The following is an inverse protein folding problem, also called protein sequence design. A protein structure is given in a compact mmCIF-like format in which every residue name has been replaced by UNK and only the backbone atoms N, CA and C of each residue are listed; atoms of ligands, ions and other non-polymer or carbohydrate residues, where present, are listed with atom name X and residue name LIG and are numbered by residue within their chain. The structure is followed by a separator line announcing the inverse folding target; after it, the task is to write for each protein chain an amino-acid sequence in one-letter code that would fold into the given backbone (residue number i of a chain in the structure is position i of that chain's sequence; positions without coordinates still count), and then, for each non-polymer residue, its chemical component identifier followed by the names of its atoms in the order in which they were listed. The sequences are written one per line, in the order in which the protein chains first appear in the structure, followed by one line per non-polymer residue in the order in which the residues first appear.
data_IF_311844299210
#
_entry.id   IF_311844299210
#
_cell.length_a   1.000
_cell.length_b   1.000
_cell.length_c   1.000
_cell.angle_alpha   90.00
_cell.angle_beta   90.00
_cell.angle_gamma   90.00
#
_symmetry.space_group_name_H-M   'P 1'
#
loop_
_entity.id
_entity.type
_entity.pdbx_description
1 polymer ?
#
# COMPACT_ATOMS: atom_id res chain seq x y z
N UNK A 1 12.54 2.32 5.21
CA UNK A 1 11.62 2.37 4.04
C UNK A 1 11.63 3.62 2.89
N UNK A 2 11.66 2.80 1.87
CA UNK A 2 11.83 4.20 0.95
C UNK A 2 10.98 4.17 0.15
N UNK A 3 10.80 5.82 -0.39
CA UNK A 3 10.06 6.12 -0.99
C UNK A 3 9.20 5.29 -2.01
N UNK A 4 7.63 5.08 -2.06
CA UNK A 4 7.24 3.83 -2.78
C UNK A 4 7.27 4.85 -4.56
N UNK A 5 7.09 3.84 -5.24
CA UNK A 5 6.93 4.34 -6.84
C UNK A 5 5.27 4.08 -6.60
N UNK A 6 5.36 5.52 -7.59
CA UNK A 6 3.68 5.77 -7.96
C UNK A 6 3.17 5.53 -9.46
N UNK A 7 2.89 4.48 -9.38
CA UNK A 7 1.99 4.30 -10.97
C UNK A 7 0.92 4.72 -10.73
N UNK A 8 -0.19 5.50 -9.80
CA UNK A 8 -0.97 6.23 -9.93
C UNK A 8 -1.17 7.56 -10.30
N UNK A 9 -2.25 8.01 -10.24
CA UNK A 9 -2.61 9.82 -10.85
C UNK A 9 -2.67 10.57 -9.32
N UNK A 10 -2.80 9.56 -8.40
CA UNK A 10 -2.77 9.80 -6.76
C UNK A 10 -1.75 10.41 -5.99
N UNK A 11 -1.21 11.83 -5.52
CA UNK A 11 -0.20 12.05 -5.39
C UNK A 11 -0.14 11.69 -3.29
N UNK A 12 -0.86 11.65 -3.07
CA UNK A 12 -0.98 11.39 -1.77
C UNK A 12 -1.00 10.04 -1.57
N UNK A 13 -1.82 9.08 -2.34
CA UNK A 13 -1.51 7.43 -2.32
C UNK A 13 -0.81 6.87 -1.67
N UNK A 14 0.52 6.76 -2.61
CA UNK A 14 1.95 6.48 -2.28
C UNK A 14 2.27 6.68 -0.67
N UNK A 15 2.47 8.16 -0.47
CA UNK A 15 2.49 8.29 1.00
C UNK A 15 2.20 7.61 2.08
N UNK A 16 0.30 8.27 2.13
CA UNK A 16 -0.34 7.11 2.81
C UNK A 16 -0.54 5.89 2.83
N UNK A 17 0.15 5.28 2.01
CA UNK A 17 0.44 3.10 1.69
C UNK A 17 1.65 3.32 2.69
N UNK A 18 2.92 4.22 2.42
CA UNK A 18 4.14 4.20 2.80
C UNK A 18 4.17 4.03 4.58
N UNK A 19 3.02 5.60 5.03
CA UNK A 19 2.59 5.74 6.15
C UNK A 19 2.39 4.40 7.20
N UNK A 20 1.30 3.77 6.35
CA UNK A 20 0.48 3.02 7.18
C UNK A 20 1.07 1.25 7.23
N UNK A 21 2.09 1.38 6.32
CA UNK A 21 3.30 0.24 6.35
C UNK A 21 4.46 0.65 7.63
N UNK A 22 4.92 1.93 7.83
CA UNK A 22 5.96 2.25 8.68
C UNK A 22 5.19 1.73 10.09
N UNK A 23 4.00 2.41 10.51
CA UNK A 23 3.21 2.09 11.42
C UNK A 23 3.16 0.95 12.05
N UNK A 24 2.71 -0.07 11.10
CA UNK A 24 2.29 -1.40 11.12
C UNK A 24 3.88 -2.33 11.51
N UNK A 25 4.75 -2.08 10.71
CA UNK A 25 6.32 -2.74 10.22
C UNK A 25 7.24 -2.54 12.04
N UNK A 26 6.60 -1.32 12.97
CA UNK A 26 7.50 -0.82 13.91
C UNK A 26 6.67 -2.27 15.23
N UNK A 27 5.64 -2.87 15.02
CA UNK A 27 5.46 -3.76 15.83
C UNK A 27 5.86 -5.28 15.37
N UNK A 28 6.76 -5.39 14.17
CA UNK A 28 7.65 -6.50 13.79
C UNK A 28 9.24 -7.08 14.51
N UNK A 29 9.44 -6.21 15.14
CA UNK A 29 10.60 -6.56 16.15
C UNK A 29 11.82 -5.93 14.98
N UNK A 30 11.74 -4.71 14.16
CA UNK A 30 12.59 -4.18 13.31
C UNK A 30 13.11 -2.70 14.43
N UNK A 31 14.02 -2.43 14.13
CA UNK A 31 14.28 -1.27 14.45
C UNK A 31 14.28 -0.51 13.20
N UNK A 32 13.19 0.45 13.17
CA UNK A 32 12.91 1.56 11.48
C UNK A 32 13.49 2.70 11.74
N UNK A 33 14.07 2.97 10.56
CA UNK A 33 14.47 4.38 10.79
C UNK A 33 13.19 5.50 10.39
N UNK A 34 12.98 6.88 11.10
CA UNK A 34 11.77 7.06 10.46
C UNK A 34 11.87 7.51 9.38
N UNK A 35 10.80 7.76 8.56
CA UNK A 35 10.66 8.12 7.22
C UNK A 35 11.34 9.27 6.94
N UNK A 36 11.00 10.42 7.67
CA UNK A 36 12.08 11.98 7.33
C UNK A 36 13.36 11.99 7.38
N UNK A 37 13.83 10.75 8.17
CA UNK A 37 15.27 10.97 8.03
C UNK A 37 15.43 10.28 7.16
N UNK A 38 15.07 9.28 6.24
CA UNK A 38 15.36 8.21 5.25
C UNK A 38 15.15 9.19 3.79
N UNK A 39 14.16 9.92 3.81
CA UNK A 39 13.92 10.95 2.63
C UNK A 39 14.92 12.08 3.31
N UNK A 40 15.72 12.56 3.73
CA UNK A 40 16.76 13.37 3.76
C UNK A 40 17.92 12.72 3.61
N UNK A 41 18.51 12.06 4.06
CA UNK A 41 19.53 11.00 4.04
C UNK A 41 19.55 10.51 2.06
N UNK A 42 18.49 9.91 1.67
CA UNK A 42 18.72 9.66 0.68
C UNK A 42 18.64 11.39 -0.22
N UNK A 43 17.99 11.90 0.11
CA UNK A 43 18.18 13.91 -0.74
C UNK A 43 19.72 13.79 -0.93
N UNK A 44 20.62 14.22 0.23
CA UNK A 44 21.68 14.06 0.52
C UNK A 44 22.95 13.61 0.06
N UNK A 45 22.53 12.06 0.68
CA UNK A 45 24.07 11.21 -0.16
C UNK A 45 24.07 10.71 -1.27
N UNK A 46 22.88 10.78 -1.95
CA UNK A 46 22.38 10.03 -3.53
C UNK A 46 21.15 10.45 -4.28
N UNK A 47 20.68 11.89 -3.80
CA UNK A 47 20.09 13.05 -5.01
C UNK A 47 18.83 11.99 -5.00
N UNK A 48 18.37 11.47 -4.63
CA UNK A 48 17.03 10.37 -4.81
C UNK A 48 15.98 11.17 -4.00
N UNK A 49 14.77 11.47 -5.10
CA UNK A 49 13.79 11.75 -4.22
C UNK A 49 12.15 10.84 -4.44
N UNK A 50 12.04 10.16 -5.00
CA UNK A 50 11.21 9.51 -5.73
C UNK A 50 11.47 7.92 -6.17
N UNK A 51 10.68 7.64 -5.54
CA UNK A 51 10.55 5.89 -6.00
C UNK A 51 11.14 5.51 -7.23
N UNK A 52 11.05 5.80 -8.07
CA UNK A 52 11.04 5.85 -9.44
C UNK A 52 12.70 5.61 -10.18
N UNK A 53 13.32 6.33 -8.85
CA UNK A 53 14.79 6.28 -9.46
C UNK A 53 15.62 5.60 -8.36
N UNK A 54 15.15 4.97 -7.77
CA UNK A 54 15.10 3.31 -6.62
C UNK A 54 15.99 2.53 -7.73
N UNK A 55 15.23 1.77 -8.63
CA UNK A 55 15.72 0.65 -9.09
C UNK A 55 17.15 1.25 -10.15
N UNK A 56 17.56 2.39 -9.96
CA UNK A 56 18.80 2.34 -10.50
C UNK A 56 20.31 2.49 -9.80
N UNK A 57 19.77 2.57 -8.51
CA UNK A 57 20.84 2.49 -7.50
C UNK A 57 20.52 0.66 -7.24
N UNK A 58 22.30 0.68 -6.39
CA UNK A 58 22.30 -1.04 -6.13
C UNK A 58 21.78 -0.87 -4.65
N UNK A 59 21.22 -1.75 -4.30
CA UNK A 59 20.56 -2.15 -2.88
C UNK A 59 21.76 -2.00 -1.86
N UNK A 60 23.25 -2.04 -1.83
CA UNK A 60 24.31 -1.81 -1.10
C UNK A 60 24.71 -0.22 -1.09
N UNK A 61 24.29 0.56 -2.12
CA UNK A 61 24.54 1.76 -1.49
C UNK A 61 23.45 2.21 -1.16
N UNK A 62 21.98 1.76 -1.54
CA UNK A 62 21.43 2.46 -0.36
C UNK A 62 21.60 1.77 1.16
N UNK A 63 22.15 0.57 1.08
CA UNK A 63 22.31 0.19 2.46
C UNK A 63 23.25 1.21 3.26
N UNK A 64 24.87 1.53 2.47
CA UNK A 64 25.61 2.21 2.95
C UNK A 64 25.05 3.66 3.25
N UNK A 65 24.49 4.59 2.06
CA UNK A 65 23.90 5.77 2.61
C UNK A 65 23.02 5.72 3.72
N UNK A 66 21.99 5.06 4.16
CA UNK A 66 21.46 4.71 4.73
C UNK A 66 21.73 4.33 6.85
N UNK A 67 22.81 3.79 6.32
CA UNK A 67 23.53 2.93 7.54
C UNK A 67 22.21 1.61 8.13
N UNK A 68 21.87 1.00 6.91
CA UNK A 68 20.61 -0.32 7.32
C UNK A 68 20.85 -1.31 6.35
N UNK A 69 20.84 -2.87 7.61
CA UNK A 69 20.33 -4.02 6.49
C UNK A 69 19.67 -4.37 6.02
N UNK A 70 18.87 -3.75 5.50
CA UNK A 70 17.32 -4.32 5.05
C UNK A 70 16.52 -2.47 4.58
N UNK A 71 16.14 -2.26 3.02
CA UNK A 71 15.01 -1.40 2.90
C UNK A 71 14.44 -2.25 2.60
N UNK A 72 12.98 -1.35 2.27
CA UNK A 72 11.31 -1.97 1.70
C UNK A 72 11.42 -1.04 1.03
N UNK A 73 11.03 -1.69 -0.73
CA UNK A 73 10.63 -1.16 -1.68
C UNK A 73 9.08 -1.31 -1.82
N UNK A 74 8.03 -0.12 -2.18
CA UNK A 74 7.19 -0.76 -2.71
C UNK A 74 6.31 0.48 -3.68
N UNK A 75 5.60 -0.17 -4.54
CA UNK A 75 4.78 -0.20 -5.60
C UNK A 75 3.39 -0.04 -5.49
N UNK A 76 2.80 1.15 -5.91
CA UNK A 76 1.16 1.40 -5.47
C UNK A 76 0.80 1.45 -6.96
N UNK A 77 0.59 0.43 -7.91
CA UNK A 77 -0.18 0.44 -9.07
C UNK A 77 -2.02 0.80 -8.65
N UNK A 78 -2.74 0.40 -8.00
CA UNK A 78 -4.01 1.33 -8.21
C UNK A 78 -4.50 2.07 -7.19
N UNK A 79 -4.82 2.96 -6.69
CA UNK A 79 -5.49 4.65 -5.48
C UNK A 79 -6.41 4.68 -6.12
N UNK A 80 -7.52 4.13 -6.73
CA UNK A 80 -8.88 4.13 -8.01
C UNK A 80 -9.85 4.61 -6.90
N UNK A 81 -10.62 5.69 -6.84
CA UNK A 81 -12.16 5.82 -6.86
C UNK A 81 -12.70 6.62 -7.89
N UNK A 82 -13.79 5.13 -8.81
CA UNK A 82 -14.49 5.11 -9.83
C UNK A 82 -16.06 5.16 -9.53
N UNK A 83 -15.81 6.42 -9.33
CA UNK A 83 -17.86 6.96 -9.73
C UNK A 83 -18.49 7.24 -10.68
N UNK A 84 -19.42 6.88 -11.31
CA UNK A 84 -20.09 6.30 -12.14
C UNK A 84 -21.42 7.23 -11.79
N UNK A 85 -22.59 7.12 -12.77
CA UNK A 85 -23.86 7.41 -12.45
C UNK A 85 -24.63 5.99 -12.10
N UNK A 86 -23.64 4.61 -12.57
CA UNK A 86 -24.26 3.05 -12.74
C UNK A 86 -23.73 2.89 -11.14
N UNK A 87 -22.24 2.66 -10.71
CA UNK A 87 -21.42 2.32 -9.58
C UNK A 87 -20.30 3.30 -9.41
N UNK A 88 -20.36 2.66 -8.00
CA UNK A 88 -18.84 3.28 -7.25
C UNK A 88 -17.96 2.04 -6.93
N UNK A 89 -16.71 1.89 -7.70
CA UNK A 89 -15.58 1.26 -7.68
C UNK A 89 -14.92 1.72 -6.92
N UNK A 90 -13.66 1.50 -5.38
CA UNK A 90 -12.76 1.78 -5.43
C UNK A 90 -11.58 0.52 -5.12
N UNK A 91 -10.60 0.78 -5.56
CA UNK A 91 -9.45 -0.38 -5.63
C UNK A 91 -8.17 0.55 -5.15
N UNK A 92 -7.92 -0.26 -4.44
CA UNK A 92 -6.01 -0.26 -4.07
C UNK A 92 -5.55 -1.81 -4.59
N UNK A 93 -4.41 -1.41 -4.39
CA UNK A 93 -3.29 -2.53 -5.45
C UNK A 93 -1.95 -1.67 -5.52
N UNK A 94 -0.98 -2.73 -4.25
CA UNK A 94 0.24 -2.34 -4.06
C UNK A 94 1.01 -3.32 -3.64
N UNK A 95 2.63 -3.85 -4.02
CA UNK A 95 3.51 -4.45 -4.21
C UNK A 95 4.45 -3.95 -2.90
N UNK A 96 4.78 -4.67 -2.34
CA UNK A 96 5.96 -4.72 -1.41
C UNK A 96 7.21 -5.62 -1.67
N UNK A 97 8.37 -5.31 -1.66
CA UNK A 97 9.30 -6.12 -1.08
C UNK A 97 10.88 -5.38 0.04
N UNK A 98 11.26 -6.80 0.49
CA UNK A 98 11.88 -6.17 1.38
C UNK A 98 13.42 -6.74 1.06
N UNK A 99 14.59 -6.04 1.07
CA UNK A 99 15.69 -6.88 0.11
C UNK A 99 16.98 -6.57 1.44
N UNK A 100 17.77 -7.46 1.40
CA UNK A 100 19.09 -7.46 2.13
C UNK A 100 19.90 -6.48 1.56
N UNK A 101 20.64 -5.70 2.33
CA UNK A 101 21.17 -4.56 1.71
C UNK A 101 22.57 -4.79 1.09
N UNK A 102 23.36 -5.92 2.40
CA UNK A 102 24.41 -6.26 1.82
C UNK A 102 24.84 -7.59 0.84
N UNK A 103 23.43 -8.55 0.49
CA UNK A 103 23.34 -9.14 -0.57
C UNK A 103 22.64 -9.06 -1.90
N UNK A 104 21.72 -7.49 -1.25
CA UNK A 104 20.90 -7.58 -2.79
C UNK A 104 19.70 -8.73 -2.90
N UNK A 105 19.78 -9.45 -1.78
CA UNK A 105 18.28 -10.71 -2.26
C UNK A 105 17.38 -9.90 -1.23
N UNK A 106 16.04 -10.00 -2.48
CA UNK A 106 14.77 -10.49 -1.92
C UNK A 106 14.56 -11.29 -0.64
N UNK A 107 14.42 -11.04 0.57
CA UNK A 107 14.23 -11.97 1.36
C UNK A 107 12.65 -12.02 1.95
N UNK A 108 12.01 -10.96 1.76
CA UNK A 108 10.56 -11.21 1.09
C UNK A 108 9.59 -10.03 0.60
N UNK A 109 8.59 -10.66 -0.62
CA UNK A 109 7.88 -10.18 -1.41
C UNK A 109 6.45 -10.44 -1.35
N UNK A 110 5.64 -9.62 -1.42
CA UNK A 110 4.14 -9.60 -1.01
C UNK A 110 3.33 -8.36 -1.79
N UNK A 111 2.60 -8.67 -2.43
CA UNK A 111 1.27 -7.54 -3.07
C UNK A 111 0.11 -8.43 -3.27
N UNK A 112 -0.83 -7.82 -3.33
CA UNK A 112 -2.27 -8.09 -3.79
C UNK A 112 -3.37 -6.77 -3.89
N UNK A 113 -4.23 -6.56 -4.18
CA UNK A 113 -5.55 -5.84 -4.58
C UNK A 113 -6.64 -5.92 -3.91
N UNK A 114 -7.57 -4.96 -3.15
CA UNK A 114 -8.11 -4.82 -2.23
C UNK A 114 -9.36 -4.10 -3.37
N UNK A 115 -10.31 -4.80 -3.41
CA UNK A 115 -11.51 -3.73 -4.09
C UNK A 115 -12.76 -3.68 -3.07
N UNK A 116 -13.99 -2.42 -3.31
CA UNK A 116 -15.15 -2.71 -3.30
C UNK A 116 -16.38 -1.95 -4.36
N UNK A 117 -17.33 -2.51 -4.40
CA UNK A 117 -17.94 -2.58 -5.48
C UNK A 117 -19.90 -2.21 -5.15
N UNK A 118 -19.72 -1.26 -5.66
CA UNK A 118 -21.74 -0.83 -5.66
C UNK A 118 -21.95 -0.85 -6.42
N UNK A 119 -22.86 -0.78 -7.06
CA UNK A 119 -23.85 -1.04 -7.61
C UNK A 119 -25.16 -0.33 -7.49
N UNK A 120 -26.07 0.11 -9.17
CA UNK A 120 -27.20 1.03 -9.13
C UNK A 120 -28.51 0.00 -8.61
N UNK A 121 -27.80 -1.39 -8.50
CA UNK A 121 -28.81 -2.27 -8.64
C UNK A 121 -28.15 -3.71 -8.40
N UNK A 122 -28.87 -4.80 -7.63
CA UNK A 122 -28.59 -5.87 -6.92
C UNK A 122 -28.09 -6.64 -8.35
N UNK A 123 -28.50 -7.06 -9.91
CA UNK A 123 -28.13 -7.60 -10.87
C UNK A 123 -26.92 -6.95 -11.67
N UNK A 124 -26.79 -5.05 -11.19
CA UNK A 124 -25.54 -5.03 -11.93
C UNK A 124 -24.23 -5.23 -10.78
N UNK A 125 -24.49 -5.18 -9.88
CA UNK A 125 -23.30 -5.89 -8.60
C UNK A 125 -22.58 -6.73 -9.67
N UNK A 126 -22.85 -7.95 -10.43
CA UNK A 126 -22.67 -8.77 -10.50
C UNK A 126 -21.81 -8.69 -12.41
N UNK A 127 -22.27 -7.79 -12.90
CA UNK A 127 -21.83 -7.33 -13.97
C UNK A 127 -20.55 -5.95 -13.76
N UNK A 128 -20.78 -5.41 -12.86
CA UNK A 128 -19.82 -4.73 -12.70
C UNK A 128 -18.47 -5.24 -12.12
N UNK A 129 -18.45 -6.66 -11.39
CA UNK A 129 -17.80 -7.08 -10.72
C UNK A 129 -16.74 -7.79 -11.87
N UNK A 130 -17.28 -8.21 -13.12
CA UNK A 130 -17.08 -9.06 -14.12
C UNK A 130 -16.46 -7.85 -14.88
N UNK A 131 -16.53 -6.79 -15.34
CA UNK A 131 -15.89 -5.79 -15.51
C UNK A 131 -14.61 -5.69 -15.48
N UNK A 132 -14.91 -5.19 -14.06
CA UNK A 132 -13.71 -4.90 -13.26
C UNK A 132 -12.78 -6.06 -13.08
N UNK A 133 -13.11 -7.35 -13.31
CA UNK A 133 -11.81 -8.37 -13.52
C UNK A 133 -11.69 -8.35 -14.90
N UNK A 134 -11.91 -7.92 -16.24
CA UNK A 134 -11.03 -8.36 -16.91
C UNK A 134 -10.32 -6.38 -17.25
N UNK A 135 -10.45 -5.38 -16.54
CA UNK A 135 -9.29 -4.11 -16.76
C UNK A 135 -8.67 -4.41 -15.69
N UNK A 136 -8.25 -5.46 -14.66
CA UNK A 136 -7.23 -5.43 -13.58
C UNK A 136 -6.26 -6.24 -14.03
N UNK A 137 -5.89 -6.30 -15.29
CA UNK A 137 -4.43 -6.97 -15.82
C UNK A 137 -3.61 -6.16 -15.70
N UNK A 138 -2.23 -6.94 -15.34
CA UNK A 138 -1.12 -5.93 -14.83
C UNK A 138 -0.30 -5.60 -15.99
N UNK A 139 -0.70 -6.11 -17.03
CA UNK A 139 -0.43 -5.60 -18.14
C UNK A 139 0.32 -4.22 -18.77
N UNK A 140 -0.31 -3.48 -18.48
CA UNK A 140 -0.30 -2.30 -18.31
C UNK A 140 1.01 -1.62 -17.02
N UNK A 141 1.46 -2.46 -16.09
CA UNK A 141 2.39 -2.30 -15.84
C UNK A 141 3.49 -3.08 -15.85
N UNK A 142 3.34 -3.89 -16.82
CA UNK A 142 4.54 -4.98 -17.63
C UNK A 142 5.70 -4.13 -17.09
N UNK A 143 5.81 -2.80 -17.41
CA UNK A 143 7.11 -2.15 -17.94
C UNK A 143 8.13 -1.35 -16.45
N UNK A 144 7.70 -1.32 -15.72
CA UNK A 144 7.78 -1.06 -13.95
C UNK A 144 8.70 -3.09 -13.54
N UNK A 145 10.32 -2.14 -13.54
CA UNK A 145 11.39 -3.33 -13.17
C UNK A 145 10.88 -3.40 -11.60
N UNK A 146 11.30 -4.41 -11.50
CA UNK A 146 11.27 -5.25 -9.94
C UNK A 146 9.70 -5.54 -9.40
N UNK A 147 8.66 -5.40 -10.47
CA UNK A 147 7.29 -6.34 -10.12
C UNK A 147 7.02 -7.04 -10.39
N UNK A 148 8.08 -7.90 -10.99
CA UNK A 148 8.28 -9.43 -11.63
C UNK A 148 8.63 -10.27 -10.13
N UNK A 149 9.31 -9.47 -9.73
CA UNK A 149 9.58 -10.06 -8.34
C UNK A 149 8.64 -10.21 -7.02
N UNK A 150 7.30 -9.83 -7.28
CA UNK A 150 6.28 -9.78 -6.16
C UNK A 150 5.25 -10.80 -6.48
N UNK A 151 5.15 -11.77 -5.48
CA UNK A 151 4.05 -12.75 -5.24
C UNK A 151 2.61 -11.95 -4.96
N UNK A 152 1.73 -12.37 -5.91
CA UNK A 152 0.24 -12.27 -5.81
C UNK A 152 -0.06 -10.88 -5.89
N UNK A 153 0.57 -9.92 -6.68
CA UNK A 153 -0.11 -8.46 -7.80
C UNK A 153 -0.96 -8.88 -9.02
N UNK A 154 -1.34 -9.90 -8.68
CA UNK A 154 -2.52 -10.71 -9.69
C UNK A 154 -4.02 -10.89 -8.78
N UNK A 155 -3.76 -11.40 -7.29
CA UNK A 155 -4.96 -11.52 -6.64
C UNK A 155 -5.21 -10.66 -6.10
N UNK A 156 -6.51 -9.95 -6.46
CA UNK A 156 -7.60 -9.48 -6.14
C UNK A 156 -9.07 -10.24 -4.81
N UNK A 157 -8.57 -9.21 -3.87
CA UNK A 157 -10.30 -9.56 -2.49
C UNK A 157 -11.06 -8.49 -2.78
N UNK A 158 -12.02 -8.91 -3.15
CA UNK A 158 -13.34 -7.61 -2.53
C UNK A 158 -13.98 -7.87 -1.84
N UNK A 159 -13.48 -6.46 -0.69
CA UNK A 159 -13.87 -6.89 0.81
C UNK A 159 -15.69 -6.23 0.97
N UNK A 160 -16.08 -5.24 -0.02
CA UNK A 160 -17.48 -5.35 -0.37
C UNK A 160 -18.21 -5.71 -1.42
N UNK A 161 -19.40 -6.07 -1.82
CA UNK A 161 -20.34 -6.28 -3.05
C UNK A 161 -21.50 -5.60 -2.37
N UNK A 162 -22.25 -4.75 -3.02
CA UNK A 162 -23.70 -4.56 -2.89
C UNK A 162 -24.26 -3.50 -3.95
N UNK A 163 -25.76 -3.22 -3.46
CA UNK A 163 -26.30 -2.40 -4.57
C UNK A 163 -26.81 -1.03 -3.62
N UNK A 164 -26.95 -0.32 -3.66
CA UNK A 164 -28.17 1.10 -3.62
C UNK A 164 -29.62 1.04 -3.82
N UNK A 165 -30.34 0.46 -3.25
CA UNK A 165 -31.81 0.18 -3.95
C UNK A 165 -32.41 2.19 -3.17
N UNK A 166 -31.91 2.35 -2.47
CA UNK A 166 -32.42 3.58 -2.11
C UNK A 166 -30.91 4.47 -1.64
N UNK A 167 -31.70 6.34 -2.16
CA UNK A 167 -30.76 6.81 -1.72
C UNK A 167 -30.26 7.38 -0.08
N UNK A 168 -31.27 7.07 0.57
CA UNK A 168 -30.22 6.93 1.92
C UNK A 168 -28.95 5.81 2.14
N UNK A 169 -29.67 4.95 1.35
CA UNK A 169 -28.38 3.87 1.67
C UNK A 169 -26.95 4.46 1.73
N UNK A 170 -26.93 4.58 -0.16
CA UNK A 170 -25.92 5.92 -0.18
C UNK A 170 -25.24 6.41 0.84
N UNK A 171 -25.71 7.52 1.07
CA UNK A 171 -25.27 8.81 2.19
C UNK A 171 -25.03 8.01 3.22
N UNK A 172 -25.90 7.29 3.91
CA UNK A 172 -24.86 6.63 5.37
C UNK A 172 -23.39 6.53 4.59
N UNK A 173 -23.22 5.23 3.73
CA UNK A 173 -21.61 5.17 3.76
C UNK A 173 -20.81 5.56 3.30
N UNK A 174 -21.28 6.90 1.81
CA UNK A 174 -20.63 8.12 1.92
C UNK A 174 -20.23 8.78 3.29
N UNK A 175 -20.85 9.15 4.00
CA UNK A 175 -21.24 9.93 5.47
C UNK A 175 -20.02 9.37 6.23
N UNK A 176 -20.22 7.90 6.57
CA UNK A 176 -18.98 7.30 6.95
C UNK A 176 -17.47 7.73 6.85
N UNK A 177 -17.68 7.18 5.33
CA UNK A 177 -15.84 7.78 4.74
C UNK A 177 -15.61 9.10 4.76
N UNK A 178 -16.21 10.10 4.44
CA UNK A 178 -16.34 11.58 4.70
C UNK A 178 -15.94 11.91 6.14
N UNK A 179 -16.70 11.33 7.21
CA UNK A 179 -16.13 11.69 8.48
C UNK A 179 -14.61 10.79 8.27
N UNK A 180 -14.35 9.54 8.21
CA UNK A 180 -13.18 8.57 8.33
C UNK A 180 -11.92 9.70 7.53
N UNK A 181 -12.33 10.06 6.45
CA UNK A 181 -11.45 10.52 5.63
C UNK A 181 -11.21 12.18 5.98
N UNK A 182 -11.61 12.96 6.27
CA UNK A 182 -11.53 14.27 7.23
C UNK A 182 -10.85 14.42 8.65
N UNK A 183 -10.82 13.25 9.45
CA UNK A 183 -10.46 13.47 10.25
C UNK A 183 -8.87 12.30 10.22
N UNK A 184 -8.71 11.51 9.31
CA UNK A 184 -7.53 11.31 8.69
C UNK A 184 -6.66 11.59 7.72
N UNK A 185 -7.21 12.58 6.78
CA UNK A 185 -6.86 12.86 5.42
C UNK A 185 -6.30 11.93 4.68
N UNK A 186 -7.08 10.42 4.92
CA UNK A 186 -6.83 9.73 3.77
C UNK A 186 -7.95 9.00 3.61
N UNK A 187 -8.00 9.36 2.12
CA UNK A 187 -9.08 8.78 0.89
C UNK A 187 -8.75 7.34 0.92
N UNK A 188 -9.95 6.30 0.02
CA UNK A 188 -9.45 4.65 0.27
C UNK A 188 -8.34 4.07 1.74
N UNK A 189 -8.72 4.55 2.61
CA UNK A 189 -8.26 4.16 3.74
C UNK A 189 -8.58 2.86 4.11
N UNK A 190 -10.13 2.36 3.85
CA UNK A 190 -10.47 1.41 3.96
C UNK A 190 -9.91 -0.06 3.40
N UNK A 191 -9.82 0.44 2.33
CA UNK A 191 -9.20 -0.75 1.06
C UNK A 191 -7.79 -0.89 1.89
N UNK A 192 -6.88 0.50 2.02
CA UNK A 192 -5.47 -0.01 2.33
C UNK A 192 -5.01 -0.21 3.63
N UNK A 193 -5.80 -0.45 4.37
CA UNK A 193 -6.02 -0.89 5.67
C UNK A 193 -6.06 -2.57 5.35
N UNK A 194 -7.05 -3.08 5.09
CA UNK A 194 -7.57 -4.23 4.52
C UNK A 194 -6.32 -4.44 3.49
N UNK A 195 -5.99 -3.97 3.05
CA UNK A 195 -4.72 -4.69 1.53
C UNK A 195 -3.62 -4.78 2.67
N UNK A 196 -3.39 -4.07 3.65
CA UNK A 196 -2.31 -4.47 4.96
C UNK A 196 -1.88 -5.38 5.80
N UNK A 197 -3.04 -5.65 6.06
CA UNK A 197 -3.33 -6.30 7.06
C UNK A 197 -3.15 -7.59 5.75
N UNK A 198 -3.70 -7.54 5.17
CA UNK A 198 -3.02 -9.21 4.30
C UNK A 198 -1.87 -9.38 3.87
N UNK A 199 -1.22 -8.22 3.10
CA UNK A 199 -0.18 -8.47 2.87
C UNK A 199 0.91 -9.05 4.14
N UNK A 200 0.97 -7.73 5.19
CA UNK A 200 1.79 -7.90 6.47
C UNK A 200 1.43 -8.94 7.02
N UNK A 201 0.45 -10.05 7.03
CA UNK A 201 0.60 -11.34 7.30
C UNK A 201 1.36 -12.12 7.45
N UNK A 202 1.61 -11.98 5.96
CA UNK A 202 3.33 -13.17 5.24
C UNK A 202 4.48 -12.02 6.06
N UNK A 203 4.56 -11.18 6.73
CA UNK A 203 5.75 -10.16 6.55
C UNK A 203 6.37 -10.87 8.29
N UNK A 204 8.29 -11.63 7.63
CA UNK A 204 8.59 -11.79 8.64
C UNK A 204 8.36 -11.10 9.83
N UNK A 205 9.32 -11.77 10.89
CA UNK A 205 9.55 -10.81 12.06
C UNK A 205 11.19 -10.49 12.08
N UNK A 206 11.60 -8.81 12.37
CA UNK A 206 12.88 -8.94 12.52
C UNK A 206 13.90 -9.49 13.42
N UNK A 207 15.10 -9.44 13.40
CA UNK A 207 15.78 -9.86 14.55
C UNK A 207 15.81 -9.14 15.53
N UNK A 208 15.19 -7.83 15.96
CA UNK A 208 15.30 -7.06 17.06
C UNK A 208 14.63 -7.96 18.15
N UNK A 209 14.71 -7.35 19.22
CA UNK A 209 13.97 -8.12 20.66
C UNK A 209 12.54 -7.07 21.11
N UNK A 210 11.63 -8.20 21.37
CA UNK A 210 10.34 -7.52 21.83
C UNK A 210 11.02 -5.93 22.46
N UNK A 211 9.91 -4.70 21.97
CA UNK A 211 9.94 -3.63 22.63
C UNK A 211 9.02 -4.34 23.84
N UNK A 212 9.54 -3.81 24.86
CA UNK A 212 8.43 -4.06 26.29
C UNK A 212 7.82 -3.00 26.33
N UNK A 213 6.05 -3.98 26.21
CA UNK A 213 5.07 -2.50 26.47
C UNK A 213 5.50 -1.21 27.49
N UNK A 214 5.38 -0.30 26.91
CA UNK A 214 5.17 1.18 27.94
C UNK A 214 4.69 0.32 29.35
N UNK A 215 5.17 0.46 30.06
CA UNK A 215 4.09 0.31 31.58
C UNK A 215 4.04 1.28 31.55
N UNK A 216 2.43 2.39 32.09
CA UNK A 216 2.00 3.11 32.52
C UNK A 216 2.86 3.15 34.29
N UNK A 217 3.28 4.08 34.08
CA UNK A 217 3.62 4.34 35.95
C UNK A 217 2.57 4.79 36.53
N UNK A 218 1.69 3.66 37.36
CA UNK A 218 1.01 3.56 38.29
C UNK A 218 1.07 4.98 39.38
N UNK A 219 0.01 5.37 40.36
CA UNK A 219 -0.42 7.06 39.63
C UNK A 219 0.68 7.95 40.54
#
# INVERSE_FOLDING_TARGET
MLPFYNATNDVGGPKAIREEFQKRIQHRHYNVMPLKDVDELLLNQTGITLGSQLELTNPAQLGEALGVDGVIYGYVLNFDDITTGVYNVKKVRAGFKLVDTRTGRVVWSRGLGVKRVIAGSKAGVGVTIYKEAKDDALDYYSTIKGLDEIEGLNDWHIIFAGATEKVEDAAIISLGEKLITKALGVHLWLETDSMMDRVMAGLPSGPGRPVAPDVPMSP
#
